data_IF_942982164641
#
_entry.id   IF_942982164641
#
_cell.length_a   1.000
_cell.length_b   1.000
_cell.length_c   1.000
_cell.angle_alpha   90.00
_cell.angle_beta   90.00
_cell.angle_gamma   90.00
#
_symmetry.space_group_name_H-M   'P 1'
#
loop_
_entity.id
_entity.type
_entity.pdbx_description
1 polymer ?
#
# COMPACT_ATOMS: atom_id res chain seq x y z
N UNK A 1 16.84 -0.93 22.64
CA UNK A 1 15.34 -0.90 22.71
C UNK A 1 14.95 0.15 21.63
N UNK A 2 14.30 -0.10 20.49
CA UNK A 2 13.93 1.15 20.14
C UNK A 2 12.17 0.46 20.88
N UNK A 3 11.96 1.76 21.25
CA UNK A 3 10.58 2.06 21.90
C UNK A 3 9.76 1.79 20.40
N UNK A 4 8.57 0.87 20.61
CA UNK A 4 7.18 1.52 19.75
C UNK A 4 7.18 3.26 20.14
N UNK A 5 7.23 3.54 18.75
CA UNK A 5 7.39 5.02 18.55
C UNK A 5 5.93 5.45 18.95
N UNK A 6 4.96 4.44 18.57
CA UNK A 6 3.54 5.02 19.42
C UNK A 6 3.72 5.88 20.76
N UNK A 7 3.40 7.14 20.36
CA UNK A 7 3.21 8.00 21.58
C UNK A 7 2.14 7.95 22.24
N UNK A 8 1.92 8.62 23.64
CA UNK A 8 0.50 8.43 24.23
C UNK A 8 -0.44 9.50 23.97
N UNK A 9 0.07 10.66 22.46
CA UNK A 9 -0.66 11.01 21.95
C UNK A 9 -0.62 11.09 20.12
N UNK A 10 -1.75 11.34 19.64
CA UNK A 10 -1.49 11.32 18.07
C UNK A 10 -1.36 12.43 18.06
N UNK A 11 -1.05 12.88 16.35
CA UNK A 11 -0.62 14.39 15.96
C UNK A 11 -1.66 14.15 14.50
N UNK A 12 -2.57 13.79 14.75
CA UNK A 12 -4.06 13.67 13.81
C UNK A 12 -4.04 14.91 13.05
N UNK A 13 -3.97 15.87 13.42
CA UNK A 13 -4.36 17.27 13.02
C UNK A 13 -2.85 17.77 11.53
N UNK A 14 -1.94 16.97 12.28
CA UNK A 14 -0.51 17.42 11.06
C UNK A 14 -0.60 15.74 10.18
N UNK A 15 -0.97 14.76 10.06
CA UNK A 15 -1.34 13.92 9.01
C UNK A 15 -2.84 14.30 8.43
N UNK A 16 -3.29 14.89 8.27
CA UNK A 16 -4.79 15.33 7.70
C UNK A 16 -4.00 16.81 7.11
N UNK A 17 -3.11 17.85 7.42
CA UNK A 17 -2.43 18.70 6.93
C UNK A 17 -1.68 17.92 5.31
N UNK A 18 -0.76 16.80 5.73
CA UNK A 18 0.17 16.19 4.87
C UNK A 18 -0.54 15.75 3.95
N UNK A 19 -1.55 14.72 4.26
CA UNK A 19 -2.64 14.14 3.70
C UNK A 19 -3.20 14.93 2.16
N UNK A 20 -3.43 16.51 3.33
CA UNK A 20 -3.86 17.20 1.91
C UNK A 20 -3.48 17.75 1.26
N UNK A 21 -2.03 18.30 1.35
CA UNK A 21 -1.00 19.11 0.55
C UNK A 21 -0.15 18.06 -0.28
N UNK A 22 0.23 16.87 0.40
CA UNK A 22 1.63 16.11 -0.08
C UNK A 22 0.65 14.98 -0.25
N UNK A 23 -0.20 14.39 -0.09
CA UNK A 23 -0.89 13.05 -1.13
C UNK A 23 -1.68 13.53 -1.74
N UNK A 24 -2.98 13.87 -1.64
CA UNK A 24 -4.05 14.18 -2.73
C UNK A 24 -3.71 15.73 -2.98
N UNK A 25 -2.68 16.53 -2.57
CA UNK A 25 -2.12 17.62 -3.18
C UNK A 25 -1.48 17.85 -4.53
N UNK A 26 -0.86 16.75 -4.99
CA UNK A 26 0.16 16.00 -6.01
C UNK A 26 -0.06 14.89 -6.74
N UNK A 27 -1.56 14.31 -6.35
CA UNK A 27 -2.34 13.29 -7.13
C UNK A 27 -3.19 13.94 -8.21
N UNK A 28 -3.21 13.57 -9.37
CA UNK A 28 -4.16 13.84 -10.61
C UNK A 28 -4.46 12.23 -11.13
N UNK A 29 -5.73 12.24 -10.32
CA UNK A 29 -6.65 11.24 -11.16
C UNK A 29 -8.38 11.87 -10.73
N UNK A 30 -9.03 12.17 -11.66
CA UNK A 30 -9.68 12.85 -11.32
C UNK A 30 -11.29 11.97 -11.73
N UNK A 31 -10.30 10.63 -12.01
CA UNK A 31 -11.87 9.53 -12.12
C UNK A 31 -11.69 8.74 -10.95
N UNK A 32 -11.11 8.87 -9.86
CA UNK A 32 -10.90 7.71 -9.27
C UNK A 32 -11.65 8.58 -7.53
N UNK A 33 -12.47 7.73 -6.87
CA UNK A 33 -12.72 8.18 -5.28
C UNK A 33 -11.77 8.39 -4.32
N UNK A 34 -11.46 9.81 -3.52
CA UNK A 34 -10.66 10.28 -2.60
C UNK A 34 -11.18 10.10 -1.47
N UNK A 35 -10.77 8.66 -0.92
CA UNK A 35 -10.92 8.69 0.48
C UNK A 35 -9.77 8.57 1.62
N UNK A 36 -10.04 8.88 2.36
CA UNK A 36 -9.05 9.00 3.86
C UNK A 36 -10.06 7.48 4.85
N UNK A 37 -9.00 6.75 5.06
CA UNK A 37 -9.11 6.29 6.31
C UNK A 37 -8.52 6.56 7.46
N UNK A 38 -8.89 6.93 8.22
CA UNK A 38 -7.82 7.28 9.55
C UNK A 38 -8.36 6.78 11.00
N UNK A 39 -7.28 5.91 10.81
CA UNK A 39 -7.24 4.84 12.08
C UNK A 39 -6.39 6.04 13.09
N UNK A 40 -7.10 5.84 14.26
CA UNK A 40 -6.62 6.37 15.19
C UNK A 40 -6.69 6.05 16.96
N UNK A 41 -5.45 5.69 17.58
CA UNK A 41 -5.77 5.30 19.15
C UNK A 41 -5.54 5.67 20.02
N UNK A 42 -5.33 6.96 20.06
CA UNK A 42 -4.69 8.26 20.90
C UNK A 42 -5.53 9.60 21.00
N UNK A 43 -5.30 10.40 21.66
CA UNK A 43 -5.58 11.81 21.73
C UNK A 43 -4.46 12.48 21.05
N UNK A 44 -5.23 13.82 20.61
CA UNK A 44 -4.11 14.77 20.09
C UNK A 44 -3.91 16.04 20.88
N UNK A 45 -2.96 16.88 21.40
CA UNK A 45 -2.46 17.12 22.18
C UNK A 45 -3.83 18.68 22.17
N UNK A 46 -4.36 19.51 22.93
CA UNK A 46 -5.37 20.69 22.49
C UNK A 46 -4.70 21.88 21.55
N UNK A 47 -3.45 21.68 21.29
CA UNK A 47 -2.61 23.16 20.67
C UNK A 47 -2.91 22.41 19.36
N UNK A 48 -2.17 21.39 19.35
CA UNK A 48 -2.61 21.11 17.81
C UNK A 48 -3.63 20.53 17.03
N UNK A 49 -4.99 20.12 18.11
CA UNK A 49 -6.30 19.94 17.68
C UNK A 49 -6.82 21.42 17.23
N UNK A 50 -6.79 22.85 16.98
CA UNK A 50 -7.18 24.13 16.93
C UNK A 50 -7.47 23.92 15.18
N UNK A 51 -6.36 23.13 14.62
CA UNK A 51 -6.05 23.18 13.06
C UNK A 51 -7.06 22.37 12.64
N UNK A 52 -7.72 21.02 12.99
CA UNK A 52 -7.87 20.03 12.87
C UNK A 52 -9.40 20.14 11.92
N UNK A 53 -9.90 21.42 12.29
CA UNK A 53 -11.60 21.75 11.53
C UNK A 53 -11.29 21.99 10.13
N UNK A 54 -9.89 23.38 9.91
CA UNK A 54 -9.44 23.96 8.90
C UNK A 54 -8.75 22.49 7.94
N UNK A 55 -7.92 21.42 8.31
CA UNK A 55 -7.58 20.74 7.29
C UNK A 55 -8.93 19.87 6.57
N UNK A 56 -9.83 19.27 7.60
CA UNK A 56 -10.86 18.59 7.10
C UNK A 56 -11.60 19.67 6.34
N UNK A 57 -12.09 20.47 6.36
CA UNK A 57 -12.64 21.60 5.46
C UNK A 57 -11.86 21.44 4.32
N UNK A 58 -10.73 21.57 4.46
CA UNK A 58 -9.74 21.86 3.04
C UNK A 58 -9.65 20.26 2.33
N UNK A 59 -9.42 18.91 2.77
CA UNK A 59 -9.92 18.03 2.52
C UNK A 59 -11.70 17.89 1.54
N UNK A 60 -12.44 18.20 2.16
CA UNK A 60 -13.54 18.48 2.14
C UNK A 60 -13.33 19.15 0.49
N UNK A 61 -13.11 20.47 0.46
CA UNK A 61 -13.64 21.46 -1.01
C UNK A 61 -12.36 20.53 -1.92
N UNK A 62 -11.80 19.80 -1.61
CA UNK A 62 -11.39 19.00 -2.76
C UNK A 62 -11.97 17.52 -3.02
N UNK A 63 -13.21 17.32 -2.70
CA UNK A 63 -14.09 16.44 -2.17
C UNK A 63 -13.07 14.85 -1.87
N UNK A 64 -12.59 15.13 -1.35
CA UNK A 64 -11.98 13.91 -0.44
C UNK A 64 -12.79 13.57 0.99
N UNK A 65 -13.46 12.36 0.98
CA UNK A 65 -14.17 12.15 2.28
C UNK A 65 -13.03 11.50 2.89
N UNK A 66 -13.47 11.65 3.94
CA UNK A 66 -12.17 11.39 5.59
C UNK A 66 -12.64 10.08 6.28
N UNK A 67 -12.97 9.56 6.48
CA UNK A 67 -13.41 8.29 7.44
C UNK A 67 -12.87 7.80 8.84
N UNK A 68 -12.70 8.51 9.89
CA UNK A 68 -12.66 8.28 10.89
C UNK A 68 -12.98 7.20 11.75
N UNK A 69 -12.07 6.15 12.12
CA UNK A 69 -11.80 4.87 13.14
C UNK A 69 -11.04 5.46 14.03
N UNK A 70 -11.88 5.64 15.22
CA UNK A 70 -11.32 5.27 16.44
C UNK A 70 -11.42 3.96 17.30
N UNK A 71 -10.24 3.62 17.43
CA UNK A 71 -9.64 2.19 18.52
C UNK A 71 -9.27 2.26 19.61
N UNK A 72 -10.31 2.09 20.75
CA UNK A 72 -9.79 1.58 21.66
C UNK A 72 -10.51 2.58 23.14
N UNK A 73 -10.43 2.78 24.14
CA UNK A 73 -10.50 3.70 25.24
C UNK A 73 -9.76 5.04 25.14
N UNK A 74 -8.72 5.19 24.62
CA UNK A 74 -8.00 6.18 24.57
C UNK A 74 -8.55 7.17 23.08
N UNK A 75 -8.72 6.75 22.03
CA UNK A 75 -9.44 7.33 21.09
C UNK A 75 -10.33 8.21 21.49
N UNK A 76 -9.50 9.81 20.74
CA UNK A 76 -10.52 10.95 20.79
C UNK A 76 -11.98 10.96 20.61
N UNK A 77 -12.75 10.99 20.79
CA UNK A 77 -14.28 10.85 20.11
C UNK A 77 -14.58 12.40 20.07
N UNK A 78 -14.27 13.13 21.01
CA UNK A 78 -14.60 14.32 20.37
C UNK A 78 -14.14 15.00 18.71
N UNK A 79 -12.64 14.56 18.80
CA UNK A 79 -11.74 14.65 17.62
C UNK A 79 -12.55 13.96 16.00
N UNK A 80 -13.07 12.62 16.36
CA UNK A 80 -13.67 11.75 15.57
C UNK A 80 -15.21 12.07 15.30
N UNK A 81 -15.66 12.67 16.11
CA UNK A 81 -17.07 13.21 15.88
C UNK A 81 -17.66 14.39 14.89
N UNK A 82 -16.17 15.26 15.46
CA UNK A 82 -15.77 16.52 14.51
C UNK A 82 -15.40 16.51 13.23
N UNK A 83 -14.66 15.63 13.05
CA UNK A 83 -14.63 14.88 11.21
C UNK A 83 -16.14 14.37 10.89
N UNK A 84 -16.67 13.61 11.69
CA UNK A 84 -17.79 13.13 11.21
C UNK A 84 -18.72 14.45 10.19
N UNK A 85 -18.56 15.09 11.54
CA UNK A 85 -19.49 15.91 11.62
C UNK A 85 -19.89 17.37 10.48
N UNK A 86 -18.05 16.95 9.45
CA UNK A 86 -17.94 18.24 8.39
C UNK A 86 -18.62 18.00 6.81
N UNK A 87 -18.38 16.37 6.96
CA UNK A 87 -19.34 16.55 6.02
C UNK A 87 -20.19 15.15 5.94
N UNK A 88 -21.32 14.87 5.03
CA UNK A 88 -22.24 13.64 5.40
C UNK A 88 -21.74 12.36 4.77
N UNK A 89 -20.32 12.36 3.87
CA UNK A 89 -20.35 11.51 3.29
C UNK A 89 -19.28 10.52 3.99
N UNK A 90 -18.68 11.50 5.62
CA UNK A 90 -17.83 11.06 6.80
C UNK A 90 -18.44 10.49 7.64
N UNK A 91 -18.45 9.12 7.49
CA UNK A 91 -18.90 8.04 8.77
C UNK A 91 -17.97 7.77 9.93
N UNK A 92 -18.12 7.89 10.98
CA UNK A 92 -17.50 7.43 11.76
C UNK A 92 -17.56 6.14 12.45
N UNK A 93 -16.38 5.23 12.78
CA UNK A 93 -16.29 4.23 13.55
C UNK A 93 -15.90 4.21 14.81
N UNK A 94 -16.23 3.58 15.71
CA UNK A 94 -16.13 3.32 17.25
C UNK A 94 -15.80 2.14 17.88
N UNK A 95 -14.47 1.65 18.13
CA UNK A 95 -13.65 0.11 18.51
C UNK A 95 -13.57 0.62 19.56
N UNK A 96 -14.04 -0.58 20.23
CA UNK A 96 -13.28 -1.36 21.63
C UNK A 96 -12.05 -1.40 21.70
N UNK A 97 -11.46 -2.01 20.29
CA UNK A 97 -9.89 -2.27 19.99
C UNK A 97 -9.81 -3.06 19.12
N UNK A 98 -8.77 -4.00 18.96
CA UNK A 98 -8.67 -4.30 17.71
C UNK A 98 -8.97 -5.68 17.11
N UNK A 99 -9.44 -6.10 18.00
CA UNK A 99 -10.61 -7.17 17.50
C UNK A 99 -12.02 -6.76 17.16
N UNK A 100 -12.40 -5.72 17.68
CA UNK A 100 -13.62 -5.40 17.08
C UNK A 100 -13.51 -4.63 15.68
N UNK A 101 -12.51 -4.14 15.38
CA UNK A 101 -12.19 -3.55 14.23
C UNK A 101 -12.02 -5.04 12.91
N UNK A 102 -11.47 -6.41 13.53
CA UNK A 102 -11.37 -7.73 12.64
C UNK A 102 -12.93 -7.92 12.79
N UNK A 103 -13.89 -8.26 13.48
CA UNK A 103 -15.08 -8.55 13.60
C UNK A 103 -15.94 -7.47 12.62
N UNK A 104 -15.68 -6.15 12.88
CA UNK A 104 -16.28 -5.45 11.81
C UNK A 104 -15.97 -4.85 10.82
N UNK A 105 -14.93 -6.02 10.38
CA UNK A 105 -14.09 -5.68 9.06
C UNK A 105 -14.43 -5.55 7.72
N UNK A 106 -15.95 -6.22 7.51
CA UNK A 106 -16.72 -6.34 6.48
C UNK A 106 -17.50 -5.59 5.94
N UNK A 107 -17.78 -4.70 7.37
CA UNK A 107 -18.67 -3.84 7.52
C UNK A 107 -18.67 -2.29 6.91
N UNK A 108 -17.02 -1.82 7.39
CA UNK A 108 -15.87 -0.85 7.11
C UNK A 108 -15.48 -0.65 5.66
N UNK A 109 -15.54 -2.41 4.82
CA UNK A 109 -14.83 -2.43 3.10
C UNK A 109 -16.34 -2.48 2.47
N UNK A 110 -17.43 -2.90 3.06
CA UNK A 110 -18.55 -2.68 2.55
C UNK A 110 -19.02 -0.84 2.36
N UNK A 111 -18.67 -0.09 3.28
CA UNK A 111 -18.99 0.71 3.40
C UNK A 111 -17.71 1.86 2.46
N UNK A 112 -16.52 1.94 2.18
CA UNK A 112 -15.61 1.58 1.24
C UNK A 112 -16.12 1.80 0.13
N UNK A 113 -16.67 0.01 -0.30
CA UNK A 113 -16.83 0.11 -1.90
C UNK A 113 -18.03 0.92 -2.48
N UNK A 114 -19.31 0.76 -1.23
CA UNK A 114 -20.37 2.05 -2.07
C UNK A 114 -19.70 3.30 -2.05
N UNK A 115 -18.79 3.89 -1.61
CA UNK A 115 -18.41 5.05 -2.27
C UNK A 115 -17.47 5.04 -3.29
N UNK A 116 -16.64 3.99 -4.48
CA UNK A 116 -16.30 4.07 -5.14
C UNK A 116 -17.14 3.98 -6.20
N UNK A 117 -16.86 4.80 -7.41
CA UNK A 117 -17.38 5.58 -8.10
C UNK A 117 -18.41 3.60 -8.99
N UNK A 118 -19.18 4.16 -9.49
CA UNK A 118 -19.78 2.48 -10.40
C UNK A 118 -18.49 2.16 -11.73
N UNK A 119 -17.76 1.48 -12.25
CA UNK A 119 -17.53 0.93 -13.17
C UNK A 119 -18.15 1.45 -14.48
N UNK A 120 -17.76 2.30 -15.02
CA UNK A 120 -18.13 2.69 -16.84
C UNK A 120 -17.95 1.33 -17.10
N UNK A 121 -20.07 0.91 -17.49
CA UNK A 121 -19.66 -0.31 -18.49
C UNK A 121 -18.99 0.05 -19.82
N UNK A 122 -18.30 -1.07 -20.09
CA UNK A 122 -17.18 -0.76 -21.06
C UNK A 122 -18.19 -0.36 -22.98
N UNK A 123 -17.55 0.78 -23.07
CA UNK A 123 -18.02 1.67 -24.46
C UNK A 123 -18.42 -0.02 -25.05
N UNK A 124 -19.56 -0.16 -25.73
CA UNK A 124 -19.42 -1.02 -26.52
C UNK A 124 -18.57 -0.67 -28.10
N UNK A 125 -17.53 -1.58 -28.26
CA UNK A 125 -16.31 -1.89 -29.36
C UNK A 125 -17.33 -1.84 -30.38
N UNK A 126 -17.18 -0.56 -31.63
CA UNK A 126 -17.66 -0.34 -32.90
C UNK A 126 -17.50 -2.11 -33.75
N UNK A 127 -18.64 -2.11 -33.87
CA UNK A 127 -18.44 -3.36 -34.39
C UNK A 127 -17.54 -3.57 -35.73
N UNK A 128 -16.77 -4.59 -35.66
CA UNK A 128 -15.94 -4.19 -36.68
C UNK A 128 -16.54 -4.78 -37.73
N UNK A 129 -16.57 -4.39 -39.13
CA UNK A 129 -17.46 -4.88 -40.40
C UNK A 129 -16.68 -6.52 -40.56
N UNK A 130 -17.64 -7.39 -40.69
CA UNK A 130 -17.08 -8.76 -41.05
C UNK A 130 -16.45 -8.18 -42.87
N UNK A 131 -15.34 -8.71 -42.70
CA UNK A 131 -14.91 -8.60 -43.89
C UNK A 131 -15.28 -10.29 -44.89
N UNK A 132 -15.28 -10.22 -46.07
CA UNK A 132 -15.88 -11.62 -46.95
C UNK A 132 -14.64 -11.99 -47.18
N UNK A 133 -14.46 -13.51 -46.64
CA UNK A 133 -13.79 -14.39 -46.78
C UNK A 133 -13.38 -14.27 -48.61
N UNK A 134 -12.02 -14.82 -48.87
CA UNK A 134 -11.53 -14.82 -50.05
C UNK A 134 -10.03 -15.98 -49.86
N UNK A 135 -9.72 -16.87 -50.47
CA UNK A 135 -8.96 -17.86 -49.47
C UNK A 135 -7.00 -17.79 -49.91
N UNK A 136 -6.82 -17.82 -49.07
CA UNK A 136 -5.12 -18.55 -48.72
C UNK A 136 -4.17 -17.49 -49.04
N UNK A 137 -3.46 -17.12 -47.64
CA UNK A 137 -1.90 -17.42 -47.41
C UNK A 137 -1.56 -17.84 -46.36
N UNK A 138 -0.31 -18.55 -46.17
CA UNK A 138 0.66 -18.58 -45.02
C UNK A 138 -0.07 -18.24 -43.61
N UNK A 139 0.68 -18.47 -42.63
CA UNK A 139 -0.03 -18.58 -41.34
C UNK A 139 1.23 -17.18 -40.40
N UNK A 140 0.73 -16.59 -40.22
CA UNK A 140 1.71 -15.22 -39.32
C UNK A 140 0.56 -15.54 -37.54
N UNK A 141 1.54 -15.41 -36.91
CA UNK A 141 0.99 -16.02 -35.65
C UNK A 141 0.67 -14.21 -35.17
N UNK A 142 -0.68 -13.99 -35.03
CA UNK A 142 -0.66 -12.25 -34.88
C UNK A 142 -0.37 -12.16 -33.12
N UNK A 143 0.73 -11.03 -32.77
CA UNK A 143 1.42 -11.05 -31.73
C UNK A 143 -0.27 -10.71 -31.00
N UNK A 144 -0.63 -11.34 -29.53
CA UNK A 144 -1.56 -11.11 -28.76
C UNK A 144 -1.26 -9.91 -28.35
N UNK A 145 -2.37 -9.01 -27.97
CA UNK A 145 -2.42 -7.72 -27.42
C UNK A 145 -0.90 -7.38 -26.24
N UNK A 146 0.14 -6.77 -26.79
CA UNK A 146 1.66 -6.96 -25.63
C UNK A 146 0.71 -5.79 -24.61
N UNK A 147 0.76 -6.80 -23.41
CA UNK A 147 0.12 -6.02 -22.31
C UNK A 147 1.48 -4.52 -22.21
N UNK A 148 1.26 -3.48 -22.04
CA UNK A 148 2.13 -2.28 -21.22
C UNK A 148 3.00 -3.26 -20.34
N UNK A 149 4.12 -3.32 -20.63
CA UNK A 149 5.39 -4.03 -19.27
C UNK A 149 4.86 -2.93 -18.79
N UNK A 150 4.73 -3.12 -17.65
CA UNK A 150 4.52 -2.19 -16.05
C UNK A 150 6.06 -2.33 -16.11
N UNK A 151 6.57 -0.72 -15.88
CA UNK A 151 8.03 -0.75 -15.02
C UNK A 151 7.25 0.07 -13.82
N UNK A 152 7.90 -0.83 -12.59
CA UNK A 152 7.83 -0.75 -11.36
C UNK A 152 9.35 -1.42 -10.97
N UNK A 153 9.15 -0.92 -9.76
CA UNK A 153 10.26 -1.23 -8.75
C UNK A 153 9.75 -1.35 -7.56
N UNK A 154 9.85 -3.05 -7.03
CA UNK A 154 8.97 -3.28 -5.66
C UNK A 154 9.83 -3.76 -4.44
N UNK A 155 9.43 -3.29 -3.71
CA UNK A 155 10.07 -4.09 -2.62
C UNK A 155 9.28 -5.07 -1.72
N UNK A 156 9.83 -6.55 -1.12
CA UNK A 156 9.41 -7.06 -0.15
C UNK A 156 10.39 -7.46 0.59
N UNK A 157 9.35 -6.89 2.44
CA UNK A 157 9.61 -6.59 3.49
C UNK A 157 8.68 -7.81 4.19
N UNK A 158 9.93 -9.33 4.34
CA UNK A 158 9.01 -10.02 5.13
C UNK A 158 9.96 -10.07 6.65
N UNK A 159 8.65 -10.27 7.34
CA UNK A 159 9.15 -9.90 9.09
C UNK A 159 9.44 -12.08 9.29
N UNK A 160 10.97 -11.85 9.41
CA UNK A 160 11.76 -12.80 10.20
C UNK A 160 11.78 -12.80 11.51
N UNK A 161 10.62 -12.71 12.28
CA UNK A 161 10.66 -12.76 13.67
C UNK A 161 10.67 -13.82 14.54
N UNK A 162 10.72 -14.04 15.92
CA UNK A 162 11.02 -15.37 16.65
C UNK A 162 9.23 -16.19 16.56
N UNK A 163 8.57 -14.98 16.93
CA UNK A 163 7.02 -14.92 16.80
C UNK A 163 6.46 -15.72 15.52
N UNK A 164 7.01 -14.96 14.09
CA UNK A 164 6.55 -15.77 13.01
C UNK A 164 7.25 -17.37 12.86
N UNK A 165 8.18 -17.29 13.38
CA UNK A 165 9.26 -18.29 13.07
C UNK A 165 9.18 -19.08 11.57
N UNK A 166 10.68 -20.18 11.67
CA UNK A 166 11.23 -20.18 10.44
C UNK A 166 10.16 -21.35 9.83
N UNK A 167 8.84 -22.07 9.91
CA UNK A 167 8.32 -22.79 9.32
C UNK A 167 7.16 -21.41 8.95
N UNK A 168 6.58 -20.54 9.27
CA UNK A 168 6.07 -19.81 8.81
C UNK A 168 6.51 -18.77 8.14
N UNK A 169 8.08 -18.30 8.22
CA UNK A 169 8.67 -17.57 7.24
C UNK A 169 8.96 -17.94 5.87
N UNK A 170 8.97 -19.62 5.94
CA UNK A 170 9.12 -20.28 4.39
C UNK A 170 7.79 -19.96 4.07
N UNK A 171 6.91 -20.39 4.26
CA UNK A 171 5.41 -20.18 3.67
C UNK A 171 5.30 -18.96 3.28
N UNK A 172 5.82 -17.67 3.73
CA UNK A 172 6.02 -16.02 3.19
C UNK A 172 6.90 -16.15 1.74
N UNK A 173 7.85 -16.67 2.01
CA UNK A 173 8.88 -16.84 0.95
C UNK A 173 8.20 -17.56 0.15
N UNK A 174 7.48 -18.85 -0.09
CA UNK A 174 7.10 -19.26 -0.79
C UNK A 174 5.97 -18.77 -1.59
N UNK A 175 4.90 -17.57 -0.80
CA UNK A 175 4.16 -16.64 -1.05
C UNK A 175 4.69 -15.74 -2.18
N UNK A 176 5.98 -15.19 -1.75
CA UNK A 176 6.58 -14.29 -3.06
C UNK A 176 7.24 -14.55 -4.00
N UNK A 177 7.64 -16.11 -4.31
CA UNK A 177 8.28 -16.37 -5.40
C UNK A 177 6.76 -17.18 -6.07
N UNK A 178 5.49 -17.03 -5.72
CA UNK A 178 4.56 -17.37 -6.13
C UNK A 178 3.77 -16.02 -6.46
N UNK A 179 4.11 -14.94 -6.15
CA UNK A 179 3.81 -13.13 -6.62
C UNK A 179 4.71 -12.86 -8.02
N UNK A 180 5.95 -13.29 -7.68
CA UNK A 180 7.47 -13.01 -8.20
C UNK A 180 6.73 -13.34 -9.54
N UNK A 181 6.51 -15.15 -9.71
CA UNK A 181 6.23 -15.71 -11.17
C UNK A 181 5.14 -14.83 -11.11
N UNK A 182 4.69 -14.81 -11.34
CA UNK A 182 3.15 -13.81 -12.18
C UNK A 182 3.32 -12.15 -12.25
N UNK A 183 4.75 -11.70 -11.98
CA UNK A 183 5.30 -10.14 -12.40
C UNK A 183 5.97 -10.40 -13.79
N UNK A 184 5.66 -9.64 -14.63
CA UNK A 184 7.39 -9.22 -16.00
C UNK A 184 8.48 -8.80 -15.25
N UNK A 185 8.94 -9.46 -14.16
CA UNK A 185 10.32 -8.98 -14.27
C UNK A 185 10.91 -9.29 -15.45
N UNK A 186 12.21 -7.99 -15.64
CA UNK A 186 12.90 -8.19 -16.25
C UNK A 186 13.58 -6.94 -16.15
N UNK A 187 15.10 -6.61 -16.86
CA UNK A 187 16.01 -5.48 -16.86
C UNK A 187 14.99 -4.11 -17.09
N UNK A 188 14.19 -4.53 -18.48
CA UNK A 188 13.14 -3.22 -18.97
C UNK A 188 11.47 -3.41 -17.99
N UNK A 189 11.42 -4.09 -17.26
CA UNK A 189 10.54 -4.22 -16.51
C UNK A 189 9.82 -3.72 -14.91
N UNK A 190 9.97 -4.85 -14.53
CA UNK A 190 9.80 -4.61 -12.92
C UNK A 190 11.12 -5.46 -12.02
N UNK A 191 11.46 -4.33 -11.16
CA UNK A 191 12.58 -4.70 -10.88
C UNK A 191 12.40 -5.29 -9.18
N UNK A 192 12.75 -6.19 -8.65
CA UNK A 192 12.71 -6.67 -7.47
C UNK A 192 13.41 -6.46 -6.18
N UNK A 193 13.43 -5.64 -5.30
CA UNK A 193 14.27 -5.68 -3.78
C UNK A 193 13.74 -6.46 -2.81
N UNK A 194 14.23 -7.19 -2.20
CA UNK A 194 13.83 -8.06 -0.90
C UNK A 194 14.87 -8.09 0.72
N UNK A 195 14.00 -7.28 1.58
CA UNK A 195 14.35 -7.20 2.91
C UNK A 195 13.76 -8.57 3.78
N UNK A 196 14.82 -8.65 5.03
CA UNK A 196 13.46 -9.19 5.85
C UNK A 196 13.91 -8.60 7.19
N UNK A 197 13.37 -8.38 7.77
CA UNK A 197 13.00 -7.74 9.20
C UNK A 197 12.67 -8.38 10.43
N UNK A 198 13.19 -8.28 11.54
CA UNK A 198 12.61 -8.28 12.83
C UNK A 198 12.65 -6.76 13.78
N UNK A 199 13.82 -6.76 14.52
CA UNK A 199 13.98 -5.57 15.28
C UNK A 199 14.80 -4.56 14.15
N UNK A 200 15.45 -4.65 13.57
CA UNK A 200 16.58 -4.62 12.15
C UNK A 200 16.11 -4.97 10.64
N UNK A 201 16.18 -3.75 9.85
CA UNK A 201 15.89 -4.69 8.59
C UNK A 201 17.48 -5.20 8.35
N UNK A 202 17.24 -6.57 7.64
CA UNK A 202 18.16 -6.60 6.41
C UNK A 202 18.57 -6.68 5.17
N UNK A 203 19.03 -6.94 4.00
CA UNK A 203 18.52 -6.26 2.69
C UNK A 203 19.57 -7.86 2.13
N UNK A 204 18.40 -8.81 1.70
CA UNK A 204 18.69 -10.13 1.02
C UNK A 204 18.84 -9.62 -0.24
N UNK A 205 18.28 -9.05 -1.21
CA UNK A 205 18.41 -8.82 -2.55
C UNK A 205 18.12 -7.24 -3.01
N UNK A 206 18.71 -6.55 -3.66
CA UNK A 206 18.91 -5.06 -4.00
C UNK A 206 18.33 -5.26 -5.42
N UNK A 207 18.10 -3.87 -5.97
CA UNK A 207 17.65 -3.65 -7.39
C UNK A 207 19.12 -3.62 -8.15
N UNK A 208 20.60 -3.44 -7.62
CA UNK A 208 21.60 -3.77 -8.23
C UNK A 208 21.96 -4.40 -8.64
N UNK A 209 21.18 -5.52 -7.95
CA UNK A 209 21.34 -7.20 -8.67
C UNK A 209 20.98 -8.04 -9.80
N UNK A 210 21.14 -8.99 -10.45
CA UNK A 210 20.81 -9.27 -11.48
C UNK A 210 19.35 -9.24 -12.25
N UNK A 211 18.18 -8.67 -12.71
CA UNK A 211 16.93 -8.56 -12.11
C UNK A 211 16.31 -9.60 -13.71
N UNK A 212 17.04 -10.49 -13.78
CA UNK A 212 16.16 -11.59 -14.11
C UNK A 212 15.16 -12.51 -13.56
N UNK A 213 13.82 -13.12 -13.93
CA UNK A 213 13.22 -14.12 -13.21
C UNK A 213 13.40 -14.95 -12.59
N UNK A 214 14.34 -15.40 -13.16
CA UNK A 214 15.12 -16.96 -12.51
C UNK A 214 16.27 -16.27 -11.70
N UNK A 215 16.93 -15.53 -11.89
CA UNK A 215 18.10 -15.39 -10.68
C UNK A 215 17.40 -14.78 -9.18
N UNK A 216 16.25 -13.94 -9.70
CA UNK A 216 15.41 -12.86 -8.56
C UNK A 216 14.91 -14.40 -7.63
N UNK A 217 14.38 -15.34 -8.08
CA UNK A 217 13.75 -16.61 -7.74
C UNK A 217 14.19 -17.35 -6.54
N UNK A 218 16.21 -17.60 -7.33
CA UNK A 218 16.48 -18.32 -6.82
C UNK A 218 17.09 -18.10 -5.45
N UNK A 219 17.43 -16.33 -5.64
CA UNK A 219 18.18 -15.68 -4.67
C UNK A 219 16.64 -16.00 -3.54
N UNK A 220 15.56 -15.85 -3.86
CA UNK A 220 13.99 -15.74 -3.11
C UNK A 220 14.41 -16.83 -2.13
N UNK A 221 14.31 -17.96 -3.10
CA UNK A 221 14.73 -19.70 -2.30
C UNK A 221 15.84 -19.72 -1.23
N UNK A 222 17.33 -18.83 -1.35
CA UNK A 222 18.04 -19.82 -0.56
C UNK A 222 18.05 -18.20 0.19
N UNK A 223 17.14 -17.77 0.74
CA UNK A 223 17.10 -16.44 1.94
C UNK A 223 16.74 -17.44 2.95
N UNK A 224 17.33 -17.07 4.54
CA UNK A 224 17.19 -17.88 5.50
C UNK A 224 16.94 -16.78 6.40
N UNK A 225 16.19 -17.60 7.65
CA UNK A 225 15.57 -17.03 8.25
C UNK A 225 16.52 -16.66 9.43
N UNK A 226 16.59 -15.23 9.88
CA UNK A 226 17.17 -14.31 10.76
C UNK A 226 16.83 -14.85 12.26
N UNK A 227 15.56 -14.76 12.54
CA UNK A 227 14.64 -14.60 13.56
C UNK A 227 14.92 -13.52 14.22
N UNK A 228 14.41 -13.60 15.76
CA UNK A 228 14.73 -11.74 16.70
C UNK A 228 13.32 -11.91 17.69
N UNK A 229 13.83 -11.85 18.63
CA UNK A 229 12.94 -11.48 19.92
C UNK A 229 12.06 -10.48 19.95
N UNK A 230 11.99 -9.30 19.11
CA UNK A 230 10.93 -8.18 18.44
C UNK A 230 10.85 -7.53 17.74
N UNK A 231 9.94 -7.14 17.01
CA UNK A 231 9.60 -6.55 15.90
C UNK A 231 9.65 -4.91 15.84
N UNK A 232 10.25 -4.61 14.63
CA UNK A 232 9.46 -3.39 14.23
C UNK A 232 9.60 -2.80 13.22
N UNK A 233 8.61 -2.51 12.67
CA UNK A 233 7.75 -2.46 11.18
C UNK A 233 7.89 -0.97 10.91
N UNK A 234 8.19 -0.17 11.88
CA UNK A 234 8.36 1.38 11.51
C UNK A 234 10.26 1.63 11.10
N UNK A 235 10.51 1.17 12.16
CA UNK A 235 12.17 0.96 11.34
C UNK A 235 13.17 0.21 9.65
N UNK A 236 11.73 -0.91 9.94
CA UNK A 236 11.94 -1.33 8.28
C UNK A 236 11.36 -0.14 7.40
N UNK A 237 10.26 0.08 7.48
CA UNK A 237 9.77 1.30 6.78
C UNK A 237 10.50 2.54 6.47
N UNK A 238 10.98 2.69 7.71
CA UNK A 238 12.28 4.15 7.56
C UNK A 238 13.29 3.67 6.79
N UNK A 239 13.70 2.21 6.83
CA UNK A 239 15.02 2.09 5.58
C UNK A 239 14.71 2.43 4.65
N UNK A 240 13.25 1.52 3.87
CA UNK A 240 13.36 1.25 2.91
C UNK A 240 12.74 2.57 2.52
N UNK A 241 12.47 3.72 2.91
CA UNK A 241 12.47 5.10 2.47
C UNK A 241 13.68 6.12 2.41
N UNK A 242 14.51 5.24 3.13
CA UNK A 242 15.98 6.38 3.11
C UNK A 242 16.68 5.57 2.53
N UNK A 243 16.89 4.46 2.33
CA UNK A 243 18.09 3.56 1.55
C UNK A 243 17.80 2.35 0.23
N UNK A 244 16.59 1.87 0.76
CA UNK A 244 16.18 0.98 -0.75
C UNK A 244 15.66 1.51 -1.97
N UNK A 245 14.66 2.85 -1.72
CA UNK A 245 14.48 4.02 -2.72
C UNK A 245 15.83 4.76 -3.19
N UNK A 246 16.43 4.60 -3.18
CA UNK A 246 17.67 5.37 -3.77
C UNK A 246 18.20 5.32 -4.84
N UNK A 247 18.43 5.75 -5.59
CA UNK A 247 19.85 5.34 -7.15
C UNK A 247 20.49 5.04 -6.58
N UNK A 248 21.62 4.88 -5.54
CA UNK A 248 22.24 3.97 -4.94
C UNK A 248 22.28 2.56 -4.99
N UNK A 249 20.71 2.29 -4.76
CA UNK A 249 20.88 0.80 -4.63
C UNK A 249 19.84 0.37 -5.80
N UNK A 250 19.59 0.90 -6.91
CA UNK A 250 19.43 0.84 -8.32
C UNK A 250 17.76 1.05 -8.67
N UNK A 251 17.55 2.23 -7.68
CA UNK A 251 15.83 2.79 -7.83
C UNK A 251 15.73 3.59 -8.97
N UNK A 252 14.77 3.55 -10.17
CA UNK A 252 14.67 4.09 -11.27
C UNK A 252 13.69 5.13 -10.93
N UNK A 253 13.85 6.49 -10.76
CA UNK A 253 13.04 7.63 -11.11
C UNK A 253 12.38 7.42 -11.50
N UNK A 254 12.03 6.99 -13.09
CA UNK A 254 10.94 6.98 -13.28
C UNK A 254 9.51 5.87 -13.28
N UNK A 255 10.13 4.99 -12.86
CA UNK A 255 9.44 3.62 -12.09
C UNK A 255 8.54 4.26 -10.86
N UNK A 256 7.59 3.76 -10.96
CA UNK A 256 7.04 4.36 -9.42
C UNK A 256 7.09 3.04 -8.37
N UNK A 257 7.33 3.28 -7.16
CA UNK A 257 7.54 2.40 -6.42
C UNK A 257 6.63 1.65 -5.13
N UNK A 258 6.60 0.05 -5.15
CA UNK A 258 6.07 -0.41 -4.54
C UNK A 258 6.52 -0.99 -3.34
N UNK A 259 5.56 -1.14 -2.55
CA UNK A 259 6.29 -2.46 -1.34
C UNK A 259 5.11 -3.24 -0.77
N UNK A 260 5.64 -4.22 -0.93
CA UNK A 260 5.26 -5.39 -0.26
C UNK A 260 5.34 -5.58 1.13
N UNK A 261 4.21 -5.63 2.36
CA UNK A 261 5.10 -5.94 3.66
C UNK A 261 3.93 -6.92 4.01
N UNK A 262 5.06 -7.95 4.49
CA UNK A 262 4.45 -9.62 4.57
C UNK A 262 5.08 -9.91 6.26
N UNK A 263 3.50 -9.84 6.78
CA UNK A 263 3.81 -9.79 8.58
C UNK A 263 3.36 -10.57 9.35
#
# INVERSE_FOLDING_TARGET
>A
QVKYAGSQVASTSEVLKYTLFQIFGRIDRPEASRIVLLLTASQEPPRLARNLVRYVQGLKQKKIIVIPVGIGPHASLRQVRLIEKQAPENKAFLLSGVDELEQRRDEIISYLCDLAPEPRAPTKRPQVAQITTGPGTLGISSPGPKRKSMVLDVVFVLEGSDEVGEANFNKSKEFLEEVIRRMDVSQDGIHISVLQYSYMATVEYTFNETQSKEDVLQHVREIRYHGGNRTNTGQALQYLSEYSFSPSQGDREQAPNLVYLVT
#
